data_IF_741904397590
#
_entry.id   IF_741904397590
#
_cell.length_a   1.000
_cell.length_b   1.000
_cell.length_c   1.000
_cell.angle_alpha   90.00
_cell.angle_beta   90.00
_cell.angle_gamma   90.00
#
_symmetry.space_group_name_H-M   'P 1'
#
loop_
_entity.id
_entity.type
_entity.pdbx_description
1 polymer ?
#
# COMPACT_ATOMS: atom_id res chain seq x y z
N UNK A 1 -34.32 -1.40 -73.54
CA UNK A 1 -34.72 -1.15 -72.09
C UNK A 1 -33.58 -1.48 -71.05
N UNK A 2 -32.37 -0.80 -71.13
CA UNK A 2 -31.28 -0.95 -69.97
C UNK A 2 -31.74 -0.01 -68.75
N UNK A 3 -32.08 -0.33 -67.70
CA UNK A 3 -32.21 -0.25 -66.96
C UNK A 3 -31.10 0.21 -65.64
N UNK A 4 -30.37 1.35 -65.38
CA UNK A 4 -29.93 1.67 -63.64
C UNK A 4 -28.90 1.10 -62.70
N UNK A 5 -27.95 1.77 -62.40
CA UNK A 5 -27.19 2.29 -61.23
C UNK A 5 -26.64 1.61 -60.74
N UNK A 6 -25.35 1.47 -60.50
CA UNK A 6 -23.82 2.65 -59.93
C UNK A 6 -25.12 3.22 -58.56
N UNK A 7 -24.28 2.88 -57.70
CA UNK A 7 -23.12 2.19 -57.11
C UNK A 7 -23.38 1.87 -55.25
N UNK A 8 -23.03 0.41 -55.27
CA UNK A 8 -22.77 0.17 -53.96
C UNK A 8 -21.44 0.85 -53.35
N UNK A 9 -21.50 1.97 -53.18
CA UNK A 9 -20.40 2.38 -51.94
C UNK A 9 -21.03 3.37 -51.35
N UNK A 10 -20.60 3.36 -49.91
CA UNK A 10 -20.37 4.38 -48.93
C UNK A 10 -21.43 3.36 -47.62
N UNK A 11 -21.54 2.27 -47.44
CA UNK A 11 -21.63 1.91 -45.98
C UNK A 11 -20.66 2.39 -45.26
N UNK A 12 -19.98 3.39 -44.27
CA UNK A 12 -18.89 2.96 -43.41
C UNK A 12 -18.86 1.92 -42.51
N UNK A 13 -17.73 1.34 -42.41
CA UNK A 13 -17.23 0.32 -42.09
C UNK A 13 -17.70 0.02 -40.48
N UNK A 14 -19.09 -0.94 -39.99
CA UNK A 14 -19.14 -0.88 -38.48
C UNK A 14 -17.54 -1.35 -37.87
N UNK A 15 -17.01 -0.32 -37.14
CA UNK A 15 -15.89 -0.71 -36.36
C UNK A 15 -14.86 0.89 -36.49
N UNK A 16 -15.27 1.67 -36.93
CA UNK A 16 -14.03 2.55 -36.94
C UNK A 16 -14.45 3.40 -35.99
N UNK A 17 -15.65 3.89 -35.49
CA UNK A 17 -15.96 4.56 -34.64
C UNK A 17 -15.62 4.30 -32.94
N UNK A 18 -16.08 2.98 -33.11
CA UNK A 18 -15.64 2.48 -31.37
C UNK A 18 -13.99 1.74 -31.49
N UNK A 19 -13.69 1.21 -32.20
CA UNK A 19 -11.94 1.01 -32.33
C UNK A 19 -10.86 2.63 -32.39
N UNK A 20 -11.53 3.68 -32.68
CA UNK A 20 -10.99 5.30 -32.29
C UNK A 20 -11.46 5.05 -31.36
N UNK A 21 -12.93 5.03 -30.66
CA UNK A 21 -12.77 5.59 -28.78
C UNK A 21 -12.26 5.03 -28.31
N UNK A 22 -12.30 3.46 -28.67
CA UNK A 22 -11.07 2.16 -27.56
C UNK A 22 -9.81 2.72 -27.97
N UNK A 23 -9.14 3.59 -28.68
CA UNK A 23 -7.54 3.37 -28.78
C UNK A 23 -7.41 5.17 -28.34
N UNK A 24 -8.50 6.23 -28.11
CA UNK A 24 -7.86 7.59 -27.58
C UNK A 24 -8.11 7.45 -26.24
N UNK A 25 -9.31 6.13 -25.86
CA UNK A 25 -9.30 5.66 -24.21
C UNK A 25 -8.22 5.31 -23.52
N UNK A 26 -7.88 4.42 -24.32
CA UNK A 26 -6.56 3.84 -24.25
C UNK A 26 -5.47 4.67 -24.16
N UNK A 27 -5.19 5.72 -25.24
CA UNK A 27 -3.89 6.65 -24.98
C UNK A 27 -4.27 7.31 -24.06
N UNK A 28 -5.35 7.55 -23.35
CA UNK A 28 -5.74 8.59 -22.15
C UNK A 28 -5.40 8.27 -20.93
N UNK A 29 -5.86 6.70 -20.79
CA UNK A 29 -5.52 6.22 -19.56
C UNK A 29 -3.49 6.01 -19.61
N UNK A 30 -3.41 5.39 -20.38
CA UNK A 30 -1.80 5.27 -20.62
C UNK A 30 -1.15 6.51 -20.33
N UNK A 31 -1.11 8.04 -20.86
CA UNK A 31 -0.32 8.86 -20.19
C UNK A 31 -0.97 9.67 -18.83
N UNK A 32 -2.17 9.12 -18.64
CA UNK A 32 -2.60 8.99 -17.15
C UNK A 32 -1.42 8.55 -16.39
N UNK A 33 -1.51 7.42 -16.58
CA UNK A 33 -0.42 6.15 -15.86
C UNK A 33 1.11 6.86 -15.85
N UNK A 34 1.66 7.05 -17.08
CA UNK A 34 2.74 8.06 -17.57
C UNK A 34 2.77 8.60 -16.60
N UNK A 35 1.90 9.81 -16.62
CA UNK A 35 1.81 10.61 -15.58
C UNK A 35 2.39 10.94 -14.34
N UNK A 36 0.92 9.68 -13.74
CA UNK A 36 1.36 9.20 -12.27
C UNK A 36 2.43 8.73 -12.20
N UNK A 37 3.49 7.75 -13.01
CA UNK A 37 4.47 7.56 -12.69
C UNK A 37 5.54 8.62 -12.51
N UNK A 38 5.49 9.40 -13.65
CA UNK A 38 6.91 10.72 -13.35
C UNK A 38 6.67 11.32 -12.00
N UNK A 39 5.20 11.46 -11.65
CA UNK A 39 4.97 12.15 -10.57
C UNK A 39 5.66 11.80 -9.32
N UNK A 40 4.82 10.33 -9.41
CA UNK A 40 5.79 9.59 -8.39
C UNK A 40 7.07 9.48 -8.27
N UNK A 41 7.89 9.13 -9.46
CA UNK A 41 9.63 9.58 -8.98
C UNK A 41 10.23 10.91 -8.77
N UNK A 42 9.27 12.06 -9.32
CA UNK A 42 9.82 13.49 -9.10
C UNK A 42 9.55 13.51 -7.55
N UNK A 43 8.04 13.12 -6.72
CA UNK A 43 7.68 13.28 -5.33
C UNK A 43 8.86 12.49 -4.47
N UNK A 44 9.04 11.48 -4.83
CA UNK A 44 10.11 10.25 -4.21
C UNK A 44 11.22 11.11 -4.15
N UNK A 45 11.68 11.29 -5.08
CA UNK A 45 13.08 12.13 -5.27
C UNK A 45 13.55 13.59 -4.42
N UNK A 46 12.27 13.87 -4.89
CA UNK A 46 12.30 15.79 -4.14
C UNK A 46 12.28 15.50 -2.58
N UNK A 47 11.44 14.47 -1.80
CA UNK A 47 11.00 14.24 -0.78
C UNK A 47 12.55 13.43 0.21
N UNK A 48 13.11 12.72 -0.50
CA UNK A 48 14.33 12.04 0.18
C UNK A 48 15.46 13.06 -0.13
N UNK A 49 15.38 14.08 -1.05
CA UNK A 49 16.64 14.94 -1.30
C UNK A 49 16.26 16.25 0.12
N UNK A 50 15.11 16.34 -0.02
CA UNK A 50 14.82 17.03 0.84
C UNK A 50 14.95 16.18 2.62
N UNK A 51 14.77 15.14 2.57
CA UNK A 51 14.97 14.37 3.94
C UNK A 51 16.44 14.98 4.25
N UNK A 52 17.18 13.78 3.65
CA UNK A 52 18.24 13.43 3.37
C UNK A 52 19.98 14.36 3.30
N UNK A 53 19.32 15.15 2.55
CA UNK A 53 20.34 15.74 1.68
C UNK A 53 20.26 17.14 2.12
N UNK A 54 19.06 18.05 2.30
CA UNK A 54 18.60 19.29 3.04
C UNK A 54 18.52 19.21 4.69
N UNK A 55 18.54 18.25 4.65
CA UNK A 55 18.58 17.74 6.43
C UNK A 55 16.67 18.72 6.97
N UNK A 56 16.11 18.32 6.17
CA UNK A 56 14.67 19.02 6.29
C UNK A 56 13.86 17.74 6.42
N UNK A 57 14.01 17.24 7.61
CA UNK A 57 13.29 15.99 7.46
C UNK A 57 11.49 16.00 7.31
N UNK A 58 10.84 17.33 8.03
CA UNK A 58 9.50 17.58 7.89
C UNK A 58 9.07 17.58 6.95
N UNK A 59 9.59 19.16 5.91
CA UNK A 59 9.54 19.19 4.75
C UNK A 59 9.66 17.90 3.46
N UNK A 60 10.54 17.04 3.73
CA UNK A 60 11.00 15.32 3.38
C UNK A 60 9.51 14.54 3.77
N UNK A 61 8.81 14.63 4.81
CA UNK A 61 7.94 13.95 5.51
C UNK A 61 6.48 14.22 4.41
N UNK A 62 6.08 16.08 4.17
CA UNK A 62 5.08 16.65 4.05
C UNK A 62 5.13 16.04 2.19
N UNK A 63 6.48 16.06 1.43
CA UNK A 63 6.53 15.63 0.40
C UNK A 63 6.00 14.13 -0.21
N UNK A 64 6.92 13.67 0.50
CA UNK A 64 6.20 11.91 0.61
C UNK A 64 4.70 11.36 1.05
N UNK A 65 4.26 12.35 2.00
CA UNK A 65 2.98 11.95 2.43
C UNK A 65 2.28 12.60 0.52
N UNK A 66 2.15 13.37 -0.17
CA UNK A 66 1.67 13.41 -1.63
C UNK A 66 1.38 12.33 -1.93
N UNK A 67 2.51 11.08 -2.33
CA UNK A 67 2.73 10.17 -2.85
C UNK A 67 1.69 9.40 -2.31
N UNK A 68 1.08 8.79 -1.29
CA UNK A 68 0.01 8.26 -1.44
C UNK A 68 -1.39 8.91 -1.06
N UNK A 69 -1.27 10.34 -1.08
CA UNK A 69 -2.54 10.99 -1.42
C UNK A 69 -2.86 11.11 -2.73
N UNK A 70 -1.61 10.72 -3.52
CA UNK A 70 -2.12 10.68 -4.81
C UNK A 70 -2.90 8.96 -5.11
N UNK A 71 -2.79 8.10 -4.72
CA UNK A 71 -3.47 7.21 -4.09
C UNK A 71 -4.81 7.14 -3.91
N UNK A 72 -5.12 7.78 -2.96
CA UNK A 72 -6.67 8.54 -2.31
C UNK A 72 -7.21 8.94 -3.72
N UNK A 73 -6.62 10.00 -4.54
CA UNK A 73 -6.90 10.60 -5.57
C UNK A 73 -7.27 9.48 -6.63
N UNK A 74 -6.19 8.51 -6.88
CA UNK A 74 -7.01 7.31 -7.96
C UNK A 74 -7.63 6.70 -7.26
N UNK A 75 -7.91 6.28 -5.84
CA UNK A 75 -8.48 5.12 -5.47
C UNK A 75 -10.30 5.72 -5.44
N UNK A 76 -10.46 7.42 -5.52
CA UNK A 76 -12.05 8.39 -5.44
C UNK A 76 -12.52 8.00 -7.39
N UNK A 77 -11.17 8.56 -7.99
CA UNK A 77 -11.67 8.08 -9.66
C UNK A 77 -12.19 6.82 -10.00
N UNK A 78 -11.34 5.77 -9.19
CA UNK A 78 -12.08 4.34 -9.15
C UNK A 78 -13.29 4.37 -9.21
N UNK A 79 -13.55 4.66 -8.09
CA UNK A 79 -14.83 4.11 -7.62
C UNK A 79 -16.09 5.37 -7.90
N UNK A 80 -15.97 6.47 -8.66
CA UNK A 80 -16.74 7.25 -9.40
C UNK A 80 -16.76 6.25 -10.88
N UNK A 81 -15.68 5.95 -11.24
CA UNK A 81 -15.83 4.91 -12.77
C UNK A 81 -16.66 3.70 -12.11
N UNK A 82 -16.01 2.74 -11.33
CA UNK A 82 -17.03 1.40 -10.60
C UNK A 82 -18.75 2.32 -10.95
N UNK A 83 -19.24 3.05 -10.44
CA UNK A 83 -20.26 3.42 -10.10
C UNK A 83 -20.98 3.99 -11.45
N UNK A 84 -20.13 4.28 -12.31
CA UNK A 84 -20.44 4.61 -14.11
C UNK A 84 -20.91 3.79 -14.86
N UNK A 85 -20.35 2.19 -14.62
CA UNK A 85 -20.55 0.69 -14.75
C UNK A 85 -19.15 0.50 -15.36
N UNK A 86 -17.96 0.92 -15.05
CA UNK A 86 -16.93 0.51 -15.41
C UNK A 86 -16.26 -1.17 -15.18
N UNK A 87 -15.40 -1.92 -15.05
CA UNK A 87 -15.83 -3.20 -15.17
C UNK A 87 -14.69 -3.58 -13.96
N UNK A 88 -15.18 -4.50 -13.08
CA UNK A 88 -14.15 -4.49 -12.09
C UNK A 88 -12.69 -5.26 -12.10
N UNK A 89 -11.60 -4.41 -11.68
CA UNK A 89 -10.34 -4.74 -12.14
C UNK A 89 -9.68 -4.84 -10.57
N UNK A 90 -8.55 -6.15 -10.12
CA UNK A 90 -8.16 -6.04 -9.20
C UNK A 90 -7.28 -5.17 -8.82
N UNK A 91 -6.72 -3.99 -9.58
CA UNK A 91 -6.09 -3.12 -8.99
C UNK A 91 -7.10 -2.22 -8.62
N UNK A 92 -8.10 -1.64 -8.45
CA UNK A 92 -9.32 -0.96 -7.96
C UNK A 92 -9.01 -1.25 -6.56
N UNK A 93 -8.88 -2.12 -5.96
CA UNK A 93 -8.84 -2.53 -4.66
C UNK A 93 -7.03 -2.50 -3.55
N UNK A 94 -6.36 -2.39 -4.21
CA UNK A 94 -4.79 -2.14 -4.42
C UNK A 94 -4.64 -1.09 -3.52
N UNK A 95 -5.18 -0.13 -4.27
CA UNK A 95 -5.01 1.39 -3.71
C UNK A 95 -5.64 1.44 -2.16
N UNK A 96 -6.44 1.09 -1.64
CA UNK A 96 -6.94 0.71 -0.47
C UNK A 96 -5.93 0.37 0.25
N UNK A 97 -5.39 -0.80 0.38
CA UNK A 97 -4.39 -1.82 0.79
C UNK A 97 -3.22 -1.05 0.91
N UNK A 98 -3.00 -0.26 -0.15
CA UNK A 98 -1.53 0.42 0.21
C UNK A 98 -1.53 1.68 0.94
N UNK A 99 -3.01 2.75 1.02
CA UNK A 99 -2.99 3.56 1.59
C UNK A 99 -3.00 3.21 3.07
N UNK A 100 -3.68 1.50 3.49
CA UNK A 100 -3.57 1.05 4.99
C UNK A 100 -2.41 0.68 5.72
N UNK A 101 -1.46 0.11 4.69
CA UNK A 101 -0.30 -0.14 5.00
C UNK A 101 0.57 1.07 5.30
N UNK A 102 0.45 2.40 4.41
CA UNK A 102 1.33 3.65 4.81
C UNK A 102 0.58 3.60 5.77
N UNK A 103 -0.85 4.35 6.60
CA UNK A 103 -1.16 4.33 7.68
C UNK A 103 -0.94 3.48 9.02
N UNK A 104 -0.80 2.45 8.84
CA UNK A 104 -0.69 1.17 9.74
C UNK A 104 1.05 1.21 9.92
N UNK A 105 2.05 1.47 9.40
CA UNK A 105 3.51 1.06 9.14
C UNK A 105 3.67 1.68 8.85
N UNK A 106 3.72 3.01 7.64
CA UNK A 106 4.31 4.00 7.41
C UNK A 106 5.17 4.72 8.27
N UNK A 107 4.77 5.47 9.39
CA UNK A 107 5.45 6.01 10.62
C UNK A 107 6.87 5.28 11.10
N UNK A 108 6.59 3.99 11.69
CA UNK A 108 7.58 3.18 11.75
C UNK A 108 8.48 2.72 11.08
N UNK A 109 8.10 2.38 9.79
CA UNK A 109 9.23 2.33 8.47
C UNK A 109 9.94 3.43 8.52
N UNK A 110 9.30 4.82 8.04
CA UNK A 110 10.16 6.19 8.04
C UNK A 110 11.30 5.87 9.31
N UNK A 111 10.62 6.18 10.56
CA UNK A 111 11.78 5.84 11.62
C UNK A 111 13.15 5.03 11.53
N UNK A 112 12.60 4.05 11.19
CA UNK A 112 13.73 2.74 11.28
C UNK A 112 14.57 3.45 10.10
N UNK A 113 14.27 3.60 8.86
CA UNK A 113 15.30 3.94 7.20
C UNK A 113 15.77 4.99 8.22
N UNK A 114 15.06 5.88 8.38
CA UNK A 114 16.09 7.32 8.84
C UNK A 114 17.32 7.03 10.22
N UNK A 115 16.65 6.15 11.05
CA UNK A 115 17.77 5.62 11.97
C UNK A 115 18.78 4.75 10.99
N UNK A 116 18.65 3.77 10.32
CA UNK A 116 19.16 3.11 9.29
C UNK A 116 20.44 4.36 8.09
N UNK A 117 19.67 5.17 7.91
CA UNK A 117 20.61 6.16 7.12
C UNK A 117 21.79 7.01 7.87
N UNK A 118 20.85 7.76 9.21
CA UNK A 118 21.48 7.93 9.90
C UNK A 118 23.03 7.45 10.62
N UNK A 119 23.38 5.61 10.86
CA UNK A 119 24.25 5.19 11.27
C UNK A 119 24.72 4.80 10.41
N UNK A 120 24.76 4.78 8.49
CA UNK A 120 25.17 4.15 7.46
C UNK A 120 26.01 5.65 6.88
N UNK A 121 25.40 6.24 6.86
CA UNK A 121 26.22 7.50 6.32
C UNK A 121 26.44 8.86 7.21
N UNK A 122 25.49 9.41 8.25
CA UNK A 122 26.25 9.80 9.19
C UNK A 122 26.31 9.76 10.50
N UNK A 123 27.24 9.00 10.98
CA UNK A 123 27.55 8.37 12.05
C UNK A 123 26.76 8.12 13.61
N UNK A 124 25.65 7.61 13.37
CA UNK A 124 24.38 7.73 13.87
C UNK A 124 24.70 6.97 14.99
N UNK A 125 23.70 6.39 16.36
CA UNK A 125 23.75 5.25 17.28
C UNK A 125 23.32 4.09 15.77
N UNK A 126 23.98 2.76 16.62
CA UNK A 126 23.85 1.32 15.73
C UNK A 126 21.88 1.07 16.32
N UNK A 127 20.87 0.74 14.40
CA UNK A 127 19.43 0.62 14.96
C UNK A 127 19.51 -0.45 15.93
N UNK A 128 18.52 -0.15 17.11
CA UNK A 128 17.57 -0.98 18.27
C UNK A 128 17.67 -2.25 17.85
N UNK A 129 18.34 -3.24 18.40
CA UNK A 129 18.14 -4.31 18.14
C UNK A 129 16.71 -4.93 18.56
N UNK A 130 15.49 -6.06 18.23
CA UNK A 130 14.54 -6.15 18.97
C UNK A 130 14.86 -6.84 19.81
N UNK A 131 13.69 -7.00 20.76
CA UNK A 131 14.01 -7.58 22.08
C UNK A 131 14.06 -9.41 21.70
N UNK A 132 15.07 -9.90 22.28
CA UNK A 132 15.02 -11.25 22.07
C UNK A 132 14.37 -12.58 22.43
N UNK A 133 14.01 -12.43 23.79
CA UNK A 133 13.17 -13.42 24.46
C UNK A 133 12.17 -12.45 25.44
N UNK A 134 11.58 -13.30 25.83
CA UNK A 134 10.67 -13.35 27.03
C UNK A 134 9.71 -11.92 26.81
N UNK A 135 8.94 -11.67 27.64
CA UNK A 135 7.66 -11.10 28.01
C UNK A 135 8.13 -9.27 27.08
N UNK A 136 9.11 -9.16 27.12
CA UNK A 136 9.28 -8.28 26.00
C UNK A 136 9.34 -8.34 24.45
N UNK A 137 9.87 -9.23 24.19
CA UNK A 137 9.19 -10.09 22.62
C UNK A 137 7.84 -9.90 22.82
N UNK A 138 7.25 -11.04 23.26
CA UNK A 138 5.52 -10.59 23.02
C UNK A 138 5.12 -9.28 23.05
N UNK A 139 5.54 -8.32 23.94
CA UNK A 139 5.02 -7.08 23.59
C UNK A 139 5.43 -6.68 21.97
N UNK A 140 6.82 -6.68 21.79
CA UNK A 140 7.08 -6.13 20.65
C UNK A 140 6.45 -6.77 19.22
N UNK A 141 6.25 -8.09 19.36
CA UNK A 141 5.64 -8.85 18.47
C UNK A 141 3.60 -8.34 18.29
N UNK A 142 3.39 -7.96 19.58
CA UNK A 142 1.53 -7.51 19.59
C UNK A 142 1.90 -6.30 19.34
N UNK A 143 3.07 -5.26 19.21
CA UNK A 143 2.86 -4.29 18.95
C UNK A 143 3.20 -3.96 17.08
N UNK A 144 3.58 -5.27 16.95
CA UNK A 144 4.01 -5.43 15.19
C UNK A 144 2.69 -5.61 14.43
N UNK A 145 1.88 -6.86 14.93
CA UNK A 145 0.41 -6.93 15.04
C UNK A 145 -0.70 -5.99 14.94
N UNK A 146 -0.36 -5.18 15.55
CA UNK A 146 -1.59 -4.07 15.96
C UNK A 146 -1.14 -2.86 15.04
N UNK A 147 -0.52 -3.03 14.55
CA UNK A 147 -0.12 -2.25 13.24
C UNK A 147 -0.56 -3.05 12.21
N UNK A 148 -0.23 -4.12 11.52
CA UNK A 148 -0.45 -4.57 10.26
C UNK A 148 -2.21 -4.78 10.85
N UNK A 149 -2.79 -4.73 11.94
CA UNK A 149 -3.96 -5.03 12.38
C UNK A 149 -4.70 -3.70 11.94
N UNK A 150 -4.02 -2.57 12.28
CA UNK A 150 -4.92 -0.84 11.77
C UNK A 150 -4.74 -0.73 10.15
N UNK A 151 -3.33 -1.61 9.72
CA UNK A 151 -3.23 -1.30 8.47
C UNK A 151 -4.34 -1.86 7.51
N UNK A 152 -4.76 -2.73 7.79
CA UNK A 152 -6.08 -4.19 7.19
C UNK A 152 -7.22 -3.11 7.89
N UNK A 153 -7.51 -3.15 8.99
CA UNK A 153 -8.77 -2.31 9.25
C UNK A 153 -8.76 -0.83 8.64
N UNK A 154 -7.97 0.00 8.19
CA UNK A 154 -8.34 1.28 7.11
C UNK A 154 -8.54 0.77 5.85
N UNK A 155 -7.25 -0.25 5.37
CA UNK A 155 -8.21 -0.91 3.89
C UNK A 155 -9.23 -1.81 3.93
N UNK A 156 -9.83 -2.18 4.90
CA UNK A 156 -10.87 -2.58 5.10
C UNK A 156 -11.99 -1.25 4.93
N UNK A 157 -12.21 -0.59 5.94
CA UNK A 157 -12.81 0.51 5.54
C UNK A 157 -12.63 1.51 4.42
N UNK A 158 -12.09 1.73 3.62
CA UNK A 158 -12.32 1.96 2.64
C UNK A 158 -12.66 1.40 1.07
N UNK A 159 -12.63 0.04 1.89
CA UNK A 159 -12.90 -0.73 0.25
C UNK A 159 -14.63 -0.96 1.21
N UNK A 160 -15.14 -1.27 2.40
CA UNK A 160 -16.42 -0.82 2.22
C UNK A 160 -17.27 0.37 2.37
N UNK A 161 -16.76 1.73 2.21
CA UNK A 161 -17.17 2.99 2.01
C UNK A 161 -16.96 2.92 0.86
N UNK A 162 -16.13 2.64 -0.29
CA UNK A 162 -16.51 2.23 -1.55
C UNK A 162 -17.56 1.44 -1.79
N UNK A 163 -17.69 0.13 -1.61
CA UNK A 163 -19.17 -0.43 -1.88
C UNK A 163 -19.77 0.08 -1.40
N UNK A 164 -20.36 0.79 -0.47
CA UNK A 164 -21.25 1.73 -0.21
C UNK A 164 -21.52 2.89 -1.05
N UNK A 165 -20.57 3.42 -1.92
CA UNK A 165 -21.07 4.36 -2.53
C UNK A 165 -21.39 3.57 -4.21
N UNK A 166 -20.73 2.88 -4.22
CA UNK A 166 -21.03 1.93 -5.74
C UNK A 166 -22.43 1.80 -5.53
N UNK A 167 -22.78 0.97 -4.49
CA UNK A 167 -24.16 0.64 -4.54
C UNK A 167 -24.29 -1.05 -4.56
N UNK A 168 -25.42 -1.65 -4.83
CA UNK A 168 -25.48 -2.95 -5.08
C UNK A 168 -25.50 -3.42 -6.63
N UNK A 169 -24.60 -4.33 -6.47
CA UNK A 169 -24.10 -4.36 -8.23
C UNK A 169 -22.80 -5.48 -7.99
N UNK A 170 -22.60 -6.01 -9.36
CA UNK A 170 -21.34 -6.99 -9.70
C UNK A 170 -20.10 -5.83 -9.89
N UNK A 171 -20.35 -4.51 -9.54
CA UNK A 171 -19.34 -3.53 -9.83
C UNK A 171 -18.22 -3.86 -8.28
N UNK A 172 -18.95 -4.61 -7.16
CA UNK A 172 -17.93 -4.58 -6.11
C UNK A 172 -17.07 -6.14 -5.90
N UNK A 173 -17.47 -6.86 -7.01
CA UNK A 173 -16.78 -8.13 -6.66
C UNK A 173 -15.21 -7.85 -6.02
N UNK A 174 -14.59 -7.10 -6.81
CA UNK A 174 -13.07 -7.34 -6.67
C UNK A 174 -12.68 -6.57 -5.14
N UNK A 175 -13.19 -5.86 -4.74
CA UNK A 175 -13.24 -5.34 -3.59
C UNK A 175 -13.48 -6.03 -2.16
N UNK A 176 -14.64 -6.73 -2.27
CA UNK A 176 -14.82 -7.83 -1.83
C UNK A 176 -13.57 -8.43 -1.58
N UNK A 177 -13.34 -9.38 -2.62
CA UNK A 177 -12.12 -10.00 -2.92
C UNK A 177 -10.91 -9.66 -2.14
N UNK A 178 -10.26 -8.70 -2.01
CA UNK A 178 -9.55 -7.74 -1.09
C UNK A 178 -9.76 -7.39 0.13
N UNK A 179 -11.34 -7.43 0.66
CA UNK A 179 -11.68 -7.38 1.99
C UNK A 179 -11.33 -9.06 2.47
N UNK A 180 -11.75 -10.45 2.04
CA UNK A 180 -11.18 -11.46 2.13
C UNK A 180 -9.59 -11.44 2.90
N UNK A 181 -9.17 -11.17 1.76
CA UNK A 181 -7.62 -11.18 1.85
C UNK A 181 -6.82 -10.28 3.02
N UNK A 182 -7.55 -9.03 3.28
CA UNK A 182 -7.56 -8.62 4.71
C UNK A 182 -7.68 -9.07 5.73
N UNK A 183 -8.90 -9.92 5.85
CA UNK A 183 -9.54 -10.49 6.84
C UNK A 183 -8.34 -11.61 7.20
N UNK A 184 -8.28 -12.04 6.27
CA UNK A 184 -6.91 -13.75 6.44
C UNK A 184 -5.65 -13.00 6.85
N UNK A 185 -4.99 -11.59 6.84
CA UNK A 185 -3.51 -10.89 7.08
C UNK A 185 -3.96 -10.43 8.41
N UNK A 186 -5.13 -10.43 9.16
CA UNK A 186 -5.38 -9.90 10.56
C UNK A 186 -5.76 -11.27 11.16
N UNK A 187 -5.87 -12.02 10.54
CA UNK A 187 -6.32 -13.54 11.37
C UNK A 187 -5.01 -14.54 11.64
N UNK A 188 -4.37 -13.94 10.88
CA UNK A 188 -2.55 -14.71 10.61
C UNK A 188 -1.80 -13.81 11.83
N UNK A 189 -2.09 -12.80 11.50
CA UNK A 189 -1.47 -12.05 12.59
C UNK A 189 -1.75 -12.13 14.38
N UNK A 190 -3.34 -12.37 14.15
CA UNK A 190 -3.52 -12.48 15.55
C UNK A 190 -2.80 -13.98 15.77
N UNK A 191 -3.27 -14.88 14.72
CA UNK A 191 -2.80 -16.41 15.45
C UNK A 191 -1.23 -16.52 15.98
N UNK A 192 -0.26 -15.69 14.90
CA UNK A 192 1.19 -15.30 15.35
C UNK A 192 0.94 -14.75 16.91
N UNK A 193 0.45 -13.61 17.02
CA UNK A 193 0.17 -13.01 18.14
C UNK A 193 0.34 -13.84 19.15
N UNK A 194 -0.82 -14.51 19.28
CA UNK A 194 -1.85 -15.72 20.24
C UNK A 194 -0.30 -16.76 21.06
N UNK A 195 0.31 -17.01 19.73
CA UNK A 195 1.40 -18.03 19.64
C UNK A 195 2.36 -17.70 20.74
N UNK A 196 3.07 -16.42 20.25
CA UNK A 196 4.55 -15.89 21.57
C UNK A 196 3.51 -15.79 22.79
N UNK A 197 2.58 -15.15 23.25
CA UNK A 197 1.46 -15.09 24.23
C UNK A 197 1.61 -16.86 24.66
N UNK A 198 0.84 -17.44 24.52
CA UNK A 198 1.25 -19.06 24.98
C UNK A 198 2.11 -20.00 24.91
N UNK A 199 3.31 -19.57 24.00
CA UNK A 199 4.42 -20.00 23.91
C UNK A 199 5.37 -19.28 24.10
N UNK A 200 6.08 -18.72 25.37
CA UNK A 200 6.73 -17.13 25.12
C UNK A 200 7.98 -18.48 25.12
N UNK A 201 9.07 -17.83 24.04
CA UNK A 201 10.75 -17.87 24.03
C UNK A 201 11.73 -17.78 25.07
N UNK A 202 11.62 -18.48 26.09
CA UNK A 202 12.40 -18.19 27.22
C UNK A 202 14.19 -17.84 26.87
N UNK A 203 14.66 -17.26 27.20
CA UNK A 203 16.00 -17.17 27.16
C UNK A 203 17.11 -18.55 27.57
N UNK A 204 18.21 -19.20 27.02
CA UNK A 204 19.31 -19.63 26.85
C UNK A 204 19.88 -19.76 28.56
N UNK A 205 19.76 -20.73 29.31
CA UNK A 205 20.01 -20.54 30.96
C UNK A 205 21.33 -19.94 30.56
N UNK A 206 22.21 -20.19 29.96
CA UNK A 206 23.70 -19.66 29.82
C UNK A 206 24.31 -18.43 29.73
N UNK A 207 23.26 -17.47 29.66
CA UNK A 207 23.89 -15.89 29.48
C UNK A 207 23.41 -15.55 30.94
N UNK A 208 22.66 -16.49 32.07
CA UNK A 208 22.74 -15.55 33.40
C UNK A 208 23.61 -16.02 34.23
N UNK A 209 24.92 -16.93 33.87
CA UNK A 209 26.10 -17.77 34.41
C UNK A 209 27.12 -17.06 34.41
N UNK A 210 27.19 -16.00 33.07
CA UNK A 210 28.50 -15.01 32.74
C UNK A 210 28.40 -13.65 33.46
N UNK A 211 27.43 -13.18 34.52
CA UNK A 211 27.65 -12.34 34.93
C UNK A 211 27.30 -12.84 36.41
N UNK A 212 28.10 -13.21 37.37
CA UNK A 212 28.25 -13.58 38.51
C UNK A 212 30.00 -13.56 38.34
N UNK A 213 30.36 -11.87 38.86
CA UNK A 213 32.06 -11.40 38.92
C UNK A 213 32.30 -12.78 39.92
N UNK A 214 33.76 -13.55 39.67
CA UNK A 214 34.18 -14.10 40.38
C UNK A 214 34.59 -13.06 41.21
N UNK A 215 34.01 -12.73 42.27
CA UNK A 215 34.71 -12.06 43.01
C UNK A 215 34.22 -12.52 44.28
N UNK A 216 35.45 -13.56 44.65
CA UNK A 216 35.67 -13.84 46.69
C UNK A 216 37.11 -13.57 46.75
N UNK A 217 37.02 -13.10 48.44
CA UNK A 217 38.03 -12.93 48.61
C UNK A 217 39.11 -13.83 48.63
#
# INVERSE_FOLDING_TARGET
MQSRFVTADDAPPPGGREAGGQREERAVIAVLVVFCEVAFWVLLAAGLALRYVARKPRLGAAVLLCEPLLEVVLLVVTVIDLRNGAEPDWKHGLAAVYIGFTVGLGHHTIKWVDARVAHRWFDGPPPVKPPKYGMARAAHEWRTAARWILAAVVALGLLQAAIWYVGPGDGTASLQGWQQKMGLVIGINLIIAAGYTLFPKQAPKDAAAEREPADRP
#
